data_IF_676068051416
#
_entry.id   IF_676068051416
#
_cell.length_a   1.000
_cell.length_b   1.000
_cell.length_c   1.000
_cell.angle_alpha   90.00
_cell.angle_beta   90.00
_cell.angle_gamma   90.00
#
_symmetry.space_group_name_H-M   'P 1'
#
loop_
_entity.id
_entity.type
_entity.pdbx_description
1 polymer ?
#
# COMPACT_ATOMS: atom_id res chain seq x y z
N UNK A 1 16.08 -10.72 -7.68
CA UNK A 1 16.33 -9.06 -8.18
C UNK A 1 16.46 -7.67 -8.18
N UNK A 2 16.83 -6.53 -7.89
CA UNK A 2 16.20 -5.26 -7.61
C UNK A 2 15.59 -4.85 -8.49
N UNK A 3 14.49 -4.90 -7.88
CA UNK A 3 13.18 -3.81 -8.88
C UNK A 3 13.81 -1.72 -8.61
N UNK A 4 13.60 -1.61 -9.66
CA UNK A 4 13.76 0.04 -9.74
C UNK A 4 12.39 0.54 -8.71
N UNK A 5 12.88 1.56 -7.88
CA UNK A 5 11.55 2.22 -6.90
C UNK A 5 11.56 3.20 -6.55
N UNK A 6 9.99 3.33 -6.71
CA UNK A 6 9.67 4.49 -6.34
C UNK A 6 9.95 5.18 -4.99
N UNK A 7 10.12 6.43 -4.55
CA UNK A 7 9.63 5.82 -2.89
C UNK A 7 8.67 7.38 -2.86
N UNK A 8 7.69 7.21 -2.11
CA UNK A 8 6.60 8.34 -1.38
C UNK A 8 6.36 8.68 -0.37
N UNK A 9 6.76 10.31 -0.22
CA UNK A 9 6.80 10.80 1.16
C UNK A 9 5.56 10.96 1.46
N UNK A 10 4.73 10.39 2.64
CA UNK A 10 3.91 10.81 3.09
C UNK A 10 3.81 12.14 4.19
N UNK A 11 2.93 12.99 3.68
CA UNK A 11 2.65 14.13 4.43
C UNK A 11 1.75 14.35 4.96
N UNK A 12 0.81 13.45 4.95
CA UNK A 12 -0.44 13.00 5.88
C UNK A 12 -1.65 13.23 5.10
N UNK A 13 -1.81 12.85 4.05
CA UNK A 13 -2.63 12.65 3.06
C UNK A 13 -2.92 11.84 3.23
N UNK A 14 -4.54 11.79 3.31
CA UNK A 14 -5.63 10.82 3.09
C UNK A 14 -5.07 9.88 1.92
N UNK A 15 -4.91 10.54 0.78
CA UNK A 15 -4.18 9.38 -0.71
C UNK A 15 -3.06 9.54 -0.71
N UNK A 16 -2.26 9.42 0.07
CA UNK A 16 -0.74 8.43 -0.04
C UNK A 16 -0.58 7.12 -0.16
N UNK A 17 -1.62 6.57 0.48
CA UNK A 17 -2.30 5.12 -0.35
C UNK A 17 -2.77 4.93 -1.40
N UNK A 18 -3.33 6.05 -2.04
CA UNK A 18 -4.12 6.33 -3.44
C UNK A 18 -2.95 6.24 -4.93
N UNK A 19 -1.92 7.05 -4.67
CA UNK A 19 -0.49 6.89 -5.34
C UNK A 19 0.03 5.99 -5.24
N UNK A 20 0.26 5.27 -4.27
CA UNK A 20 0.97 4.06 -4.53
C UNK A 20 0.20 3.14 -4.90
N UNK A 21 -1.09 2.58 -4.95
CA UNK A 21 -1.84 2.09 -5.74
C UNK A 21 -2.00 2.58 -7.18
N UNK A 22 -2.03 3.34 -7.85
CA UNK A 22 -1.76 4.06 -9.27
C UNK A 22 -0.33 3.91 -9.33
N UNK A 23 0.77 3.59 -8.81
CA UNK A 23 2.30 3.40 -9.29
C UNK A 23 2.29 1.87 -9.19
N UNK A 24 1.89 1.21 -8.32
CA UNK A 24 1.07 -0.38 -8.55
C UNK A 24 0.97 -1.00 -10.09
N UNK A 25 -0.65 -0.40 -10.39
CA UNK A 25 -0.80 -0.02 -11.54
C UNK A 25 -0.34 -0.10 -12.57
N UNK A 26 0.97 0.90 -12.12
CA UNK A 26 2.03 0.59 -14.03
C UNK A 26 2.69 -0.51 -13.62
N UNK A 27 2.39 -2.06 -12.62
CA UNK A 27 3.58 -2.36 -12.63
C UNK A 27 4.79 -2.04 -11.76
N UNK A 28 5.14 -0.80 -11.30
CA UNK A 28 6.57 -0.27 -10.85
C UNK A 28 6.03 -0.74 -8.84
N UNK A 29 7.02 -0.91 -8.88
CA UNK A 29 7.61 -1.33 -7.44
C UNK A 29 7.49 0.41 -6.68
N UNK A 30 6.93 0.71 -5.74
CA UNK A 30 7.17 2.26 -4.09
C UNK A 30 6.69 1.40 -3.22
N UNK A 31 7.45 2.26 -2.64
CA UNK A 31 7.17 2.36 -1.06
C UNK A 31 6.94 3.48 0.00
N UNK A 32 6.17 3.42 0.99
CA UNK A 32 5.62 4.66 1.24
C UNK A 32 6.40 5.34 2.81
N UNK A 33 7.08 6.24 2.86
CA UNK A 33 7.91 6.53 3.99
C UNK A 33 7.49 8.02 4.84
N UNK A 34 6.97 8.15 5.81
CA UNK A 34 7.27 9.08 6.44
C UNK A 34 7.99 10.65 5.89
N UNK A 35 7.15 11.66 5.40
CA UNK A 35 8.16 12.66 5.52
C UNK A 35 9.56 12.74 6.04
N UNK A 36 9.37 12.98 7.14
CA UNK A 36 10.41 13.01 8.14
C UNK A 36 11.53 11.70 8.56
N UNK A 37 11.45 10.37 7.37
CA UNK A 37 12.26 9.18 8.02
C UNK A 37 12.57 9.08 6.37
N UNK A 38 12.86 9.72 5.63
CA UNK A 38 13.82 9.74 4.19
C UNK A 38 14.88 8.26 4.58
N UNK A 39 14.51 7.01 3.56
CA UNK A 39 15.58 6.05 3.79
C UNK A 39 17.10 6.33 3.20
N UNK A 40 17.51 5.52 3.62
CA UNK A 40 19.49 5.27 2.58
C UNK A 40 18.89 5.41 1.30
N UNK A 41 19.16 5.85 0.39
CA UNK A 41 18.83 6.14 -0.89
C UNK A 41 19.72 5.16 -2.08
N UNK A 42 19.65 4.25 -2.23
CA UNK A 42 20.48 2.87 -2.98
C UNK A 42 19.97 3.31 -4.48
N UNK A 43 20.81 2.59 -5.31
CA UNK A 43 20.73 2.96 -6.57
C UNK A 43 19.68 2.06 -7.14
N UNK A 44 18.76 1.73 -7.16
CA UNK A 44 17.31 1.47 -6.76
C UNK A 44 16.48 2.10 -6.95
N UNK A 45 17.26 3.29 -6.02
CA UNK A 45 15.64 4.19 -6.20
C UNK A 45 15.79 5.66 -7.04
N UNK A 46 15.03 5.19 -8.26
CA UNK A 46 14.72 6.42 -9.37
C UNK A 46 13.86 7.82 -9.68
N UNK A 47 12.68 7.51 -8.73
CA UNK A 47 12.15 8.39 -8.47
C UNK A 47 11.29 8.80 -7.04
N UNK A 48 11.13 10.32 -6.55
CA UNK A 48 10.16 10.51 -5.71
C UNK A 48 9.22 11.03 -6.10
N UNK A 49 8.08 10.74 -4.84
CA UNK A 49 6.81 11.42 -5.24
C UNK A 49 6.52 12.28 -3.87
N UNK A 50 6.18 13.03 -3.34
CA UNK A 50 5.93 14.12 -2.68
C UNK A 50 4.36 14.09 -2.48
N UNK A 51 3.61 13.77 -1.73
CA UNK A 51 2.10 13.47 -1.23
C UNK A 51 1.78 15.40 -0.97
N UNK A 52 0.33 15.17 -1.06
CA UNK A 52 -0.57 16.03 -0.77
C UNK A 52 -0.50 16.36 0.87
N UNK A 53 -0.67 16.96 1.79
CA UNK A 53 -1.39 17.03 3.30
C UNK A 53 -2.17 18.28 3.49
N UNK A 54 -3.01 17.97 4.63
CA UNK A 54 -4.15 18.82 5.17
C UNK A 54 -3.52 20.45 5.88
N UNK A 55 -2.06 20.12 5.73
CA UNK A 55 -1.27 21.28 6.62
C UNK A 55 -1.15 22.25 5.25
N UNK A 56 -1.50 23.66 5.24
CA UNK A 56 -0.19 24.55 4.86
C UNK A 56 0.75 24.94 5.21
N UNK A 57 1.55 24.92 4.02
CA UNK A 57 3.41 24.71 3.78
C UNK A 57 3.60 26.36 4.64
N UNK A 58 2.91 26.84 4.40
CA UNK A 58 2.36 28.26 5.66
C UNK A 58 2.65 28.36 7.28
N UNK A 59 2.18 26.71 7.49
CA UNK A 59 2.00 26.49 9.36
C UNK A 59 3.06 25.98 10.13
N UNK A 60 3.50 26.80 10.95
CA UNK A 60 4.49 26.10 11.79
C UNK A 60 4.91 24.74 11.90
N UNK A 61 3.96 23.98 11.99
CA UNK A 61 3.71 22.25 12.39
C UNK A 61 3.59 21.71 10.58
N UNK A 62 3.82 22.44 9.62
CA UNK A 62 3.93 22.16 8.16
C UNK A 62 4.89 20.70 8.28
N UNK A 63 4.89 19.68 7.16
CA UNK A 63 5.60 18.54 7.18
C UNK A 63 7.17 19.23 6.34
N UNK A 64 8.01 19.20 7.08
CA UNK A 64 9.49 20.27 5.96
C UNK A 64 9.88 18.44 6.09
N UNK A 65 10.35 18.53 4.57
CA UNK A 65 10.90 17.57 3.95
C UNK A 65 12.49 18.38 3.14
N UNK A 66 13.63 17.39 3.69
CA UNK A 66 14.92 17.50 3.23
C UNK A 66 15.55 16.74 2.48
N UNK A 67 14.54 17.46 1.57
CA UNK A 67 14.73 17.01 -0.43
C UNK A 67 16.02 17.16 -0.94
N UNK A 68 17.14 17.87 0.05
CA UNK A 68 18.44 18.47 -0.52
C UNK A 68 19.10 17.85 -1.31
N UNK A 69 19.15 16.48 -0.81
CA UNK A 69 19.89 15.41 -0.62
C UNK A 69 19.64 14.99 -2.61
N UNK A 70 18.48 14.72 -2.91
CA UNK A 70 18.00 14.25 -4.23
C UNK A 70 17.17 15.15 -5.16
N UNK A 71 16.79 16.29 -4.74
CA UNK A 71 16.60 17.26 -5.88
C UNK A 71 17.73 17.33 -6.83
N UNK A 72 17.05 17.43 -8.38
CA UNK A 72 18.53 17.68 -9.49
C UNK A 72 18.94 16.75 -9.46
N UNK A 73 18.87 15.02 -8.45
CA UNK A 73 19.47 13.88 -8.80
C UNK A 73 18.68 12.86 -9.05
N UNK A 74 17.59 12.96 -8.81
CA UNK A 74 16.81 12.01 -8.85
C UNK A 74 14.91 13.10 -8.88
N UNK A 75 14.66 12.02 -9.65
CA UNK A 75 13.33 12.56 -10.74
C UNK A 75 12.52 12.63 -9.40
N UNK A 76 11.68 14.24 -9.40
CA UNK A 76 10.98 14.16 -8.24
C UNK A 76 9.55 15.05 -8.84
N UNK A 77 8.65 14.21 -8.04
CA UNK A 77 6.91 14.66 -8.56
C UNK A 77 6.43 15.82 -7.27
N UNK A 78 6.42 16.51 -6.88
CA UNK A 78 5.23 17.40 -5.96
C UNK A 78 3.98 17.15 -6.09
N UNK A 79 2.57 16.64 -5.24
CA UNK A 79 1.49 16.48 -5.60
C UNK A 79 0.90 17.58 -4.58
N UNK A 80 -0.13 18.10 -4.85
CA UNK A 80 -0.93 19.22 -4.09
C UNK A 80 0.13 20.09 -3.00
N UNK A 81 0.15 19.79 -1.58
CA UNK A 81 0.94 20.01 -0.62
C UNK A 81 2.46 19.81 -0.69
N UNK A 82 2.97 18.87 -1.53
CA UNK A 82 4.05 18.88 -2.47
C UNK A 82 4.62 19.90 -3.53
N UNK A 83 3.16 19.96 -4.45
CA UNK A 83 4.08 21.23 -5.48
C UNK A 83 3.69 22.10 -4.57
N UNK A 84 3.16 22.83 -3.85
CA UNK A 84 3.35 24.16 -3.05
C UNK A 84 4.68 24.43 -2.30
N UNK A 85 4.74 22.60 -1.75
CA UNK A 85 6.07 23.11 -0.68
C UNK A 85 7.51 23.17 -1.73
N UNK A 86 7.47 22.27 -2.78
CA UNK A 86 8.38 22.84 -3.88
C UNK A 86 8.44 24.52 -4.05
N UNK A 87 7.08 25.11 -4.61
CA UNK A 87 7.24 26.27 -5.31
C UNK A 87 7.70 27.01 -3.79
N UNK A 88 7.20 26.88 -2.24
CA UNK A 88 7.50 27.76 -1.16
C UNK A 88 9.24 27.76 -0.77
N UNK A 89 9.68 26.08 -1.28
CA UNK A 89 11.15 26.33 -0.75
C UNK A 89 12.26 26.97 -1.85
N UNK A 90 11.60 27.10 -3.14
CA UNK A 90 12.93 27.38 -4.65
C UNK A 90 12.46 28.55 -4.73
N UNK A 91 11.74 29.46 -3.34
CA UNK A 91 11.41 30.97 -3.87
C UNK A 91 10.34 31.52 -4.47
N UNK A 92 9.44 30.49 -4.68
CA UNK A 92 8.28 30.95 -5.49
C UNK A 92 7.26 31.32 -4.11
N UNK A 93 5.67 31.67 -4.71
CA UNK A 93 5.33 32.48 -3.35
C UNK A 93 3.59 31.90 -3.26
N UNK A 94 3.11 31.01 -2.00
CA UNK A 94 2.21 30.28 -1.73
C UNK A 94 1.17 31.11 -0.87
N UNK A 95 0.08 31.47 -1.18
CA UNK A 95 -0.76 31.93 -0.22
C UNK A 95 -2.08 31.50 -0.18
N UNK A 96 -3.21 31.65 0.68
CA UNK A 96 -4.63 31.19 1.34
C UNK A 96 -5.21 32.00 -0.39
N UNK A 97 -6.00 31.11 -0.98
CA UNK A 97 -6.70 31.23 -1.73
C UNK A 97 -7.97 31.83 -0.85
N UNK A 98 -8.42 33.07 -1.88
CA UNK A 98 -9.64 33.43 -1.27
C UNK A 98 -11.01 32.75 -1.38
N UNK A 99 -10.98 31.97 -3.05
CA UNK A 99 -12.08 31.01 -3.55
C UNK A 99 -11.04 29.74 -3.18
N UNK A 100 -11.56 28.81 -2.16
CA UNK A 100 -11.38 27.42 -2.24
C UNK A 100 -11.32 26.42 -3.12
N UNK A 101 -10.33 26.05 -4.18
CA UNK A 101 -10.38 25.16 -5.18
C UNK A 101 -11.34 23.80 -4.68
N UNK A 102 -12.42 23.10 -4.43
CA UNK A 102 -12.54 22.05 -4.17
C UNK A 102 -13.84 21.53 -5.86
N UNK A 103 -13.04 20.42 -6.26
CA UNK A 103 -13.75 19.86 -7.28
C UNK A 103 -12.82 19.86 -9.03
N UNK A 104 -14.13 19.57 -9.27
CA UNK A 104 -13.89 19.14 -11.36
C UNK A 104 -13.12 20.88 -11.94
N UNK A 105 -12.10 20.71 -12.05
CA UNK A 105 -11.55 21.67 -13.03
C UNK A 105 -10.80 21.16 -14.60
N UNK A 106 -10.93 22.11 -15.37
CA UNK A 106 -10.28 21.88 -16.51
C UNK A 106 -9.38 22.62 -16.88
N UNK A 107 -7.75 21.70 -17.17
CA UNK A 107 -6.49 21.77 -17.65
C UNK A 107 -6.63 21.94 -18.73
N UNK A 108 -5.81 23.26 -18.76
CA UNK A 108 -5.17 24.02 -20.40
C UNK A 108 -4.05 23.69 -20.30
N UNK A 109 -3.54 22.89 -21.28
CA UNK A 109 -2.16 22.69 -21.67
C UNK A 109 -1.42 23.68 -22.36
N UNK A 110 -0.58 24.18 -22.05
CA UNK A 110 0.19 25.33 -22.62
C UNK A 110 1.59 25.16 -23.36
N UNK A 111 2.02 23.79 -23.03
CA UNK A 111 3.06 23.10 -23.65
C UNK A 111 3.15 21.84 -24.16
N UNK A 112 2.65 21.58 -25.39
CA UNK A 112 2.28 20.18 -25.79
C UNK A 112 2.99 19.23 -26.24
N UNK A 113 4.25 19.92 -26.49
CA UNK A 113 5.67 18.79 -26.71
C UNK A 113 6.10 18.13 -25.73
N UNK A 114 5.48 18.79 -24.23
CA UNK A 114 6.48 18.19 -23.48
C UNK A 114 5.78 16.61 -23.07
N UNK A 115 6.87 15.82 -23.07
CA UNK A 115 6.56 14.53 -22.77
C UNK A 115 5.79 14.16 -21.75
N UNK A 116 5.24 14.81 -20.51
CA UNK A 116 4.05 14.32 -19.51
C UNK A 116 3.11 14.47 -20.71
N UNK A 117 2.79 15.54 -21.22
CA UNK A 117 1.21 15.47 -21.75
C UNK A 117 1.05 13.96 -23.15
N UNK A 118 2.05 13.33 -23.08
CA UNK A 118 2.17 12.17 -24.14
C UNK A 118 0.57 11.69 -24.04
N UNK A 119 0.04 12.01 -25.10
CA UNK A 119 -1.94 11.03 -24.87
C UNK A 119 -2.58 11.08 -23.70
N UNK A 120 -2.37 12.75 -23.93
CA UNK A 120 -3.12 13.81 -22.47
C UNK A 120 -4.05 14.62 -23.94
N UNK A 121 -5.41 14.58 -23.56
CA UNK A 121 -6.03 15.42 -24.29
C UNK A 121 -6.09 16.86 -23.70
N UNK A 122 -6.05 17.67 -24.99
CA UNK A 122 -6.21 19.49 -24.46
C UNK A 122 -7.46 19.41 -23.35
N UNK A 123 -7.86 20.19 -22.30
CA UNK A 123 -8.88 20.20 -22.28
C UNK A 123 -9.44 19.59 -21.25
N UNK A 124 -8.26 18.04 -20.63
CA UNK A 124 -8.74 16.98 -19.52
C UNK A 124 -9.59 17.79 -18.16
N UNK A 125 -10.52 17.08 -17.43
CA UNK A 125 -10.94 17.45 -16.18
C UNK A 125 -9.60 16.39 -15.24
N UNK A 126 -9.71 17.70 -14.46
CA UNK A 126 -8.67 17.42 -12.95
C UNK A 126 -9.74 17.45 -11.60
N UNK A 127 -9.16 17.22 -10.66
CA UNK A 127 -9.35 16.94 -9.56
C UNK A 127 -8.74 18.11 -8.16
N UNK A 128 -9.10 18.88 -7.89
CA UNK A 128 -8.65 20.56 -7.00
C UNK A 128 -8.87 19.45 -5.87
N UNK A 129 -8.30 20.05 -4.67
CA UNK A 129 -8.63 19.97 -3.57
C UNK A 129 -7.55 20.34 -2.59
N UNK A 130 -7.72 22.14 -2.52
CA UNK A 130 -6.78 22.97 -2.10
C UNK A 130 -7.05 24.17 -1.47
N UNK A 131 -6.77 24.25 -0.07
CA UNK A 131 -7.14 25.86 0.45
C UNK A 131 -5.61 27.12 -0.27
N UNK A 132 -4.69 26.35 -0.04
CA UNK A 132 -3.75 27.33 -0.64
C UNK A 132 -3.34 27.33 -2.11
N UNK A 133 -3.13 28.40 -2.82
CA UNK A 133 -2.58 28.15 -4.05
C UNK A 133 -1.44 29.00 -4.24
N UNK A 134 -0.44 28.21 -5.73
CA UNK A 134 0.77 29.20 -6.06
C UNK A 134 0.66 30.23 -6.61
N UNK A 135 1.04 31.27 -6.13
CA UNK A 135 0.59 32.65 -6.66
C UNK A 135 1.71 33.12 -7.81
N UNK A 136 3.06 32.31 -7.31
CA UNK A 136 4.24 32.76 -8.17
C UNK A 136 5.25 31.55 -8.16
N UNK A 137 5.61 31.00 -9.37
CA UNK A 137 6.22 29.53 -9.27
C UNK A 137 8.00 30.65 -8.81
N UNK A 138 8.67 29.89 -8.39
CA UNK A 138 9.82 29.85 -8.42
C UNK A 138 11.06 30.11 -9.59
N UNK A 139 11.90 31.46 -9.60
CA UNK A 139 12.81 31.28 -10.69
C UNK A 139 13.63 29.92 -11.30
N UNK A 140 13.97 29.83 -12.78
CA UNK A 140 13.64 28.77 -13.15
C UNK A 140 12.84 27.47 -13.98
N UNK A 141 11.51 27.66 -13.16
CA UNK A 141 10.56 27.15 -13.53
C UNK A 141 9.84 27.56 -14.64
N UNK A 142 8.98 26.84 -15.05
CA UNK A 142 8.06 26.97 -16.02
C UNK A 142 6.91 26.32 -15.80
N UNK A 143 5.94 27.31 -16.25
CA UNK A 143 4.00 26.97 -16.06
C UNK A 143 3.95 26.02 -17.20
N UNK A 144 3.66 24.77 -17.21
CA UNK A 144 2.97 23.79 -18.43
C UNK A 144 1.66 23.78 -18.68
N UNK A 145 0.43 23.97 -17.89
CA UNK A 145 -0.77 23.70 -17.73
C UNK A 145 -1.28 24.68 -16.70
N UNK A 146 -2.47 25.34 -16.83
CA UNK A 146 -3.50 26.16 -15.97
C UNK A 146 -4.36 25.50 -15.83
N UNK A 147 -5.88 26.22 -15.34
CA UNK A 147 -6.66 25.79 -15.10
C UNK A 147 -8.00 27.25 -15.04
N UNK A 148 -9.04 27.85 -15.26
CA UNK A 148 -10.00 29.55 -15.06
C UNK A 148 -9.44 29.13 -14.25
N UNK A 149 -9.04 28.73 -12.88
CA UNK A 149 -9.12 29.22 -11.15
C UNK A 149 -7.93 29.61 -10.51
N UNK A 150 -6.82 28.96 -11.17
CA UNK A 150 -5.52 28.29 -10.96
C UNK A 150 -4.54 28.39 -12.40
N UNK A 151 -3.50 29.32 -12.63
CA UNK A 151 -2.67 29.95 -12.97
C UNK A 151 -1.53 28.67 -13.13
N UNK A 152 -1.39 28.20 -12.06
CA UNK A 152 0.41 26.64 -12.02
C UNK A 152 -0.41 25.91 -11.58
N UNK A 153 -1.28 25.69 -12.46
CA UNK A 153 -2.14 24.25 -11.95
C UNK A 153 -0.68 23.01 -12.09
N UNK A 154 -0.09 23.18 -13.31
CA UNK A 154 1.07 22.34 -13.17
C UNK A 154 2.45 22.61 -13.95
N UNK A 155 3.46 22.44 -13.37
CA UNK A 155 4.62 24.02 -13.20
C UNK A 155 5.64 22.37 -12.96
N UNK A 156 7.38 23.26 -13.76
CA UNK A 156 8.19 22.02 -14.09
C UNK A 156 9.78 23.05 -13.79
N UNK A 157 10.37 22.66 -13.09
CA UNK A 157 11.65 22.85 -13.35
C UNK A 157 12.39 23.11 -14.55
N UNK A 158 12.90 24.51 -15.22
CA UNK A 158 13.40 24.07 -16.49
C UNK A 158 14.72 23.15 -16.50
N UNK A 159 15.29 22.12 -17.73
CA UNK A 159 16.01 21.61 -18.10
C UNK A 159 16.88 21.86 -17.91
N UNK A 160 17.89 22.04 -16.87
CA UNK A 160 19.45 22.39 -16.72
C UNK A 160 20.23 21.18 -17.39
N UNK A 161 21.12 20.99 -18.09
CA UNK A 161 21.70 19.64 -17.94
C UNK A 161 22.58 19.00 -17.06
N UNK A 162 22.52 17.70 -17.00
CA UNK A 162 22.67 16.81 -15.95
C UNK A 162 21.72 17.16 -14.91
N UNK A 163 20.36 17.85 -14.69
CA UNK A 163 19.59 17.68 -13.46
C UNK A 163 18.28 17.39 -13.90
N UNK A 164 17.82 15.82 -12.70
CA UNK A 164 17.26 15.17 -12.78
C UNK A 164 15.93 16.39 -12.67
N UNK A 165 14.77 15.81 -13.15
CA UNK A 165 13.58 16.41 -13.99
C UNK A 165 12.77 16.63 -12.48
N UNK A 166 11.83 17.51 -12.17
CA UNK A 166 11.02 18.29 -11.09
C UNK A 166 10.00 19.15 -11.93
N UNK A 167 8.99 17.67 -11.62
CA UNK A 167 7.33 18.10 -11.86
C UNK A 167 6.77 18.89 -10.70
N UNK A 168 5.28 19.55 -10.97
CA UNK A 168 4.75 19.91 -8.92
C UNK A 168 3.29 19.86 -10.32
N UNK A 169 2.48 18.81 -9.48
CA UNK A 169 0.95 19.28 -9.97
C UNK A 169 0.04 19.76 -9.14
N UNK A 170 -0.55 20.73 -8.96
CA UNK A 170 -1.61 21.36 -7.80
C UNK A 170 -2.74 20.38 -7.66
N UNK A 171 -3.41 19.92 -8.65
CA UNK A 171 -4.59 18.91 -8.63
C UNK A 171 -3.49 17.11 -8.00
N UNK A 172 -4.84 16.36 -8.13
CA UNK A 172 -4.41 15.38 -8.10
C UNK A 172 -4.51 14.18 -8.84
N UNK A 173 -3.63 13.90 -9.21
CA UNK A 173 -3.83 12.58 -10.38
C UNK A 173 -3.81 11.46 -9.98
N UNK A 174 -4.23 10.97 -9.12
CA UNK A 174 -4.49 9.76 -7.73
C UNK A 174 -6.15 9.28 -7.79
N UNK A 175 -6.62 10.56 -7.89
CA UNK A 175 -7.98 10.08 -7.36
C UNK A 175 -8.96 9.79 -9.17
N UNK A 176 -10.05 9.25 -9.53
CA UNK A 176 -10.69 8.89 -10.33
C UNK A 176 -11.22 10.11 -10.69
N UNK A 177 -11.57 11.10 -10.47
CA UNK A 177 -11.96 12.15 -10.73
C UNK A 177 -11.09 12.99 -11.57
N UNK A 178 -10.09 12.91 -11.79
CA UNK A 178 -8.64 13.37 -12.57
C UNK A 178 -8.83 12.37 -13.94
N UNK A 179 -9.15 12.62 -15.06
CA UNK A 179 -10.23 11.65 -15.90
C UNK A 179 -8.62 10.91 -16.46
N UNK A 180 -7.60 11.38 -16.76
CA UNK A 180 -5.90 11.42 -17.42
C UNK A 180 -4.77 10.90 -16.42
N UNK A 181 -5.17 10.51 -14.86
CA UNK A 181 -4.32 10.81 -13.94
C UNK A 181 -3.32 9.58 -14.13
N UNK A 182 -3.64 8.48 -14.39
CA UNK A 182 -3.25 7.55 -14.40
C UNK A 182 -2.50 7.72 -15.38
N UNK A 183 -2.73 7.91 -16.89
CA UNK A 183 -1.48 8.50 -18.01
C UNK A 183 -0.42 9.65 -17.71
N UNK A 184 -1.03 10.48 -16.76
CA UNK A 184 -0.03 11.45 -16.46
C UNK A 184 1.09 11.11 -15.76
N UNK A 185 0.40 9.93 -14.52
CA UNK A 185 1.33 9.47 -13.38
C UNK A 185 2.20 8.30 -14.47
N UNK A 186 2.16 7.79 -16.04
CA UNK A 186 2.49 6.80 -16.33
C UNK A 186 3.44 7.56 -17.11
N UNK A 187 3.37 8.65 -17.52
CA UNK A 187 4.44 9.61 -18.44
C UNK A 187 5.21 10.20 -17.68
N UNK A 188 5.30 10.63 -16.84
CA UNK A 188 6.60 10.89 -15.34
C UNK A 188 7.42 9.94 -15.06
N UNK A 189 6.62 8.68 -14.56
CA UNK A 189 7.20 7.78 -14.15
C UNK A 189 8.35 6.65 -15.59
N UNK A 190 7.72 6.67 -16.31
CA UNK A 190 8.15 5.36 -17.58
C UNK A 190 8.72 6.14 -18.44
N UNK A 191 8.52 7.58 -18.95
CA UNK A 191 8.96 8.42 -20.26
C UNK A 191 10.26 9.27 -19.21
N UNK A 192 9.96 9.97 -18.11
CA UNK A 192 10.63 11.04 -17.89
C UNK A 192 11.61 10.65 -16.99
N UNK A 193 11.00 9.66 -15.69
CA UNK A 193 11.80 9.12 -14.66
C UNK A 193 12.64 7.70 -14.73
N UNK A 194 11.94 7.59 -16.37
CA UNK A 194 12.77 5.86 -17.16
C UNK A 194 12.62 4.77 -16.19
N UNK A 195 11.79 4.96 -15.19
CA UNK A 195 11.53 3.71 -14.05
C UNK A 195 11.16 2.93 -14.79
N UNK A 196 11.76 1.54 -14.52
CA UNK A 196 10.90 0.02 -15.38
C UNK A 196 9.77 -0.06 -14.63
N UNK A 197 8.63 -1.01 -15.22
CA UNK A 197 7.49 -1.78 -14.86
C UNK A 197 7.28 -3.13 -14.96
N UNK A 198 8.62 -3.49 -13.88
CA UNK A 198 8.84 -5.06 -14.24
C UNK A 198 8.43 -5.45 -12.68
N UNK A 199 7.11 -4.70 -11.78
CA UNK A 199 7.19 -5.15 -10.34
C UNK A 199 5.48 -6.16 -10.65
N UNK A 200 5.78 -7.40 -11.51
CA UNK A 200 4.52 -8.02 -12.01
C UNK A 200 4.21 -9.31 -10.81
N UNK A 201 2.80 -9.77 -11.11
CA UNK A 201 2.70 -11.19 -10.37
C UNK A 201 3.88 -12.25 -10.13
N UNK A 202 3.89 -12.18 -11.81
CA UNK A 202 4.77 -13.43 -11.78
C UNK A 202 6.28 -12.92 -11.09
N UNK A 203 7.04 -12.00 -11.50
CA UNK A 203 8.21 -11.69 -10.98
C UNK A 203 7.77 -11.70 -9.41
N UNK A 204 7.41 -11.40 -8.68
CA UNK A 204 6.83 -11.34 -7.22
C UNK A 204 6.97 -12.86 -6.86
N UNK A 205 5.83 -13.72 -7.40
CA UNK A 205 5.80 -15.30 -7.35
C UNK A 205 7.13 -15.55 -7.21
N UNK A 206 7.92 -15.29 -8.25
CA UNK A 206 9.29 -16.24 -8.73
C UNK A 206 10.46 -15.73 -7.04
N UNK A 207 10.23 -14.47 -6.71
CA UNK A 207 11.38 -14.15 -6.20
C UNK A 207 10.91 -13.96 -4.85
N UNK A 208 9.44 -14.08 -4.45
CA UNK A 208 8.76 -14.19 -3.12
C UNK A 208 9.20 -15.91 -2.29
N UNK A 209 9.12 -16.87 -3.70
CA UNK A 209 9.70 -18.37 -3.37
C UNK A 209 11.05 -18.55 -2.66
N UNK A 210 11.72 -17.77 -3.90
CA UNK A 210 12.83 -17.56 -3.19
C UNK A 210 13.83 -17.39 -2.21
N UNK A 211 13.24 -16.15 -1.98
CA UNK A 211 13.09 -15.67 -0.51
C UNK A 211 12.59 -16.36 0.61
N UNK A 212 11.22 -16.90 0.66
CA UNK A 212 10.85 -17.72 1.70
C UNK A 212 11.83 -18.99 1.58
N UNK A 213 12.01 -19.74 1.06
CA UNK A 213 13.02 -21.08 1.10
C UNK A 213 14.19 -20.42 1.76
N UNK A 214 15.20 -19.03 1.13
CA UNK A 214 16.23 -19.00 1.55
C UNK A 214 15.97 -18.52 3.60
N UNK A 215 14.90 -17.87 3.69
CA UNK A 215 14.37 -17.31 5.23
C UNK A 215 14.29 -18.82 5.66
N UNK A 216 13.03 -19.45 5.22
CA UNK A 216 12.62 -20.52 6.24
C UNK A 216 13.75 -21.93 6.53
N UNK A 217 14.08 -21.99 5.48
CA UNK A 217 15.49 -23.50 5.22
C UNK A 217 14.45 -24.76 5.22
N UNK A 218 14.66 -25.44 5.88
CA UNK A 218 14.08 -26.96 6.36
C UNK A 218 13.51 -26.81 7.72
N UNK A 219 12.77 -25.30 7.89
CA UNK A 219 12.09 -25.65 9.33
C UNK A 219 10.77 -25.50 8.73
N UNK A 220 10.19 -25.75 9.75
CA UNK A 220 8.31 -26.08 9.71
C UNK A 220 7.40 -24.49 9.85
N UNK A 221 6.58 -23.84 9.33
CA UNK A 221 5.64 -23.03 8.97
C UNK A 221 4.33 -23.21 9.46
N UNK A 222 4.11 -22.78 10.86
CA UNK A 222 2.52 -22.52 11.50
C UNK A 222 1.84 -21.68 10.72
N UNK A 223 0.48 -21.63 9.86
CA UNK A 223 0.03 -21.01 9.67
C UNK A 223 -1.32 -20.83 9.85
N UNK A 224 -2.61 -19.89 10.92
CA UNK A 224 -3.69 -19.81 10.12
C UNK A 224 -4.73 -19.34 9.64
N UNK A 225 -5.32 -20.08 8.70
CA UNK A 225 -6.10 -19.81 7.46
C UNK A 225 -7.96 -19.50 8.37
N UNK A 226 -8.06 -17.63 7.39
CA UNK A 226 -9.38 -17.28 7.76
C UNK A 226 -10.18 -18.04 6.84
N UNK A 227 -10.03 -18.80 5.88
CA UNK A 227 -10.73 -18.43 4.90
C UNK A 227 -10.70 -17.31 3.81
N UNK A 228 -10.55 -16.54 4.08
CA UNK A 228 -9.84 -14.86 2.88
C UNK A 228 -8.87 -15.14 2.15
N UNK A 229 -8.88 -14.36 1.08
CA UNK A 229 -8.11 -14.32 -0.31
C UNK A 229 -6.43 -14.11 0.39
N UNK A 230 -6.45 -13.56 1.58
CA UNK A 230 -5.52 -13.23 1.88
C UNK A 230 -4.23 -14.61 2.65
N UNK A 231 -4.83 -14.81 3.43
CA UNK A 231 -4.19 -16.07 4.15
C UNK A 231 -4.36 -17.41 3.29
N UNK A 232 -5.20 -17.40 2.05
CA UNK A 232 -5.25 -18.36 1.17
C UNK A 232 -4.01 -18.65 0.42
N UNK A 233 -3.95 -16.83 -0.66
CA UNK A 233 -2.71 -16.52 -1.55
C UNK A 233 -0.69 -16.94 -0.87
N UNK A 234 -1.12 -16.35 0.58
CA UNK A 234 -0.15 -16.46 1.33
C UNK A 234 0.58 -17.98 1.75
N UNK A 235 -0.49 -19.12 1.76
CA UNK A 235 -0.43 -20.12 2.22
C UNK A 235 -0.08 -20.94 0.76
N UNK A 236 -0.76 -20.22 0.05
CA UNK A 236 -0.43 -21.34 -1.11
C UNK A 236 1.48 -20.77 -1.92
N UNK A 237 1.60 -19.31 -1.43
CA UNK A 237 3.21 -19.17 -1.50
C UNK A 237 4.50 -20.13 -1.07
N UNK A 238 3.71 -20.10 0.21
CA UNK A 238 4.71 -20.45 1.51
C UNK A 238 4.24 -22.29 0.42
N UNK A 239 3.46 -22.61 0.91
CA UNK A 239 3.59 -23.90 0.32
C UNK A 239 4.04 -24.52 -1.27
N UNK A 240 4.17 -23.54 -2.41
CA UNK A 240 5.13 -23.37 -3.00
C UNK A 240 6.71 -23.70 -2.36
N UNK A 241 7.25 -22.82 -1.86
CA UNK A 241 8.48 -22.54 -1.04
C UNK A 241 8.92 -23.46 -0.25
N UNK A 242 7.97 -24.33 0.78
CA UNK A 242 8.82 -25.25 1.32
C UNK A 242 7.76 -26.43 1.49
N UNK A 243 6.78 -27.05 0.84
CA UNK A 243 6.21 -27.89 0.49
C UNK A 243 5.24 -28.66 2.08
N UNK A 244 5.62 -29.45 2.16
CA UNK A 244 5.06 -30.20 3.21
C UNK A 244 5.68 -29.53 4.70
N UNK A 245 6.28 -28.68 4.86
CA UNK A 245 6.99 -27.93 6.14
C UNK A 245 5.96 -27.31 6.51
N UNK A 246 4.58 -26.81 5.39
CA UNK A 246 3.71 -25.55 5.91
C UNK A 246 2.50 -26.87 6.47
N UNK A 247 2.14 -26.48 7.66
CA UNK A 247 0.99 -26.91 8.47
C UNK A 247 0.31 -25.53 8.41
N UNK A 248 -1.27 -25.58 7.90
CA UNK A 248 -2.42 -24.85 8.45
C UNK A 248 -3.09 -25.19 9.33
N UNK A 249 -4.16 -24.82 9.88
CA UNK A 249 -5.05 -24.40 11.35
C UNK A 249 -6.17 -23.79 10.24
N UNK A 250 -7.20 -24.52 10.62
CA UNK A 250 -8.61 -24.38 9.79
C UNK A 250 -9.88 -24.23 11.28
N UNK A 251 -10.19 -23.56 11.46
CA UNK A 251 -10.83 -23.74 13.24
C UNK A 251 -12.17 -23.24 12.61
N UNK A 252 -12.51 -23.79 12.95
CA UNK A 252 -14.02 -23.96 13.30
C UNK A 252 -14.82 -23.08 14.60
N UNK A 253 -15.32 -21.91 14.55
CA UNK A 253 -15.53 -20.50 15.45
C UNK A 253 -16.99 -21.09 16.24
N UNK A 254 -17.82 -21.83 15.18
CA UNK A 254 -19.23 -22.08 14.84
C UNK A 254 -19.97 -20.75 14.85
N UNK A 255 -19.08 -19.72 14.15
CA UNK A 255 -20.17 -18.75 13.73
C UNK A 255 -19.86 -18.59 12.16
N UNK A 256 -18.95 -19.57 11.66
CA UNK A 256 -18.66 -20.02 10.20
C UNK A 256 -20.20 -20.01 9.55
N UNK A 257 -20.84 -19.88 7.95
CA UNK A 257 -21.88 -20.09 7.49
C UNK A 257 -22.06 -21.25 7.43
N UNK A 258 -23.65 -21.82 6.72
CA UNK A 258 -23.95 -23.04 6.45
C UNK A 258 -23.27 -23.74 6.13
N UNK A 259 -22.56 -25.10 6.43
CA UNK A 259 -21.76 -26.11 5.66
C UNK A 259 -19.99 -25.44 5.56
N UNK A 260 -19.43 -23.98 5.54
CA UNK A 260 -19.17 -23.36 5.21
C UNK A 260 -17.46 -24.32 5.04
N UNK A 261 -17.52 -24.67 6.78
CA UNK A 261 -16.40 -25.44 7.36
C UNK A 261 -15.74 -26.48 6.96
N UNK A 262 -16.51 -27.48 6.30
CA UNK A 262 -16.18 -28.35 4.94
C UNK A 262 -16.18 -27.68 3.69
N UNK A 263 -17.18 -26.96 3.11
CA UNK A 263 -16.22 -26.28 2.00
C UNK A 263 -15.07 -26.27 1.86
N UNK A 264 -15.09 -25.23 2.91
CA UNK A 264 -13.61 -24.81 2.93
C UNK A 264 -12.14 -25.16 3.26
N UNK A 265 -12.39 -26.75 3.74
CA UNK A 265 -11.66 -27.61 4.02
C UNK A 265 -11.02 -28.24 2.94
N UNK A 266 -12.57 -28.63 1.96
CA UNK A 266 -12.07 -29.24 0.60
C UNK A 266 -11.59 -28.61 -0.30
N UNK A 267 -12.18 -27.30 -0.58
CA UNK A 267 -11.15 -26.56 -1.77
C UNK A 267 -9.71 -26.46 -1.16
N UNK A 268 -9.62 -26.24 -0.09
CA UNK A 268 -7.69 -26.21 0.53
C UNK A 268 -7.33 -27.77 0.12
N UNK A 269 -7.87 -28.96 -0.08
CA UNK A 269 -7.46 -30.02 -0.12
C UNK A 269 -7.18 -30.09 -1.88
N UNK A 270 -8.07 -29.54 -2.64
CA UNK A 270 -7.51 -29.43 -4.04
C UNK A 270 -6.54 -28.48 -4.10
N UNK A 271 -5.98 -27.79 -3.41
CA UNK A 271 -4.93 -26.75 -3.68
C UNK A 271 -3.40 -27.19 -3.13
N UNK A 272 -3.76 -28.73 -2.81
CA UNK A 272 -2.56 -29.29 -2.19
C UNK A 272 -1.91 -28.57 -0.87
N UNK A 273 -2.89 -27.88 -0.52
CA UNK A 273 -2.53 -27.55 1.10
C UNK A 273 -2.16 -28.79 2.35
N UNK A 274 -1.73 -29.13 3.29
CA UNK A 274 -1.94 -29.64 4.65
C UNK A 274 -2.29 -28.79 5.78
N UNK A 275 -3.91 -29.49 5.76
CA UNK A 275 -4.53 -28.38 6.88
C UNK A 275 -5.00 -29.19 7.94
N UNK A 276 -5.25 -28.91 8.93
CA UNK A 276 -5.81 -29.20 10.06
C UNK A 276 -7.06 -28.81 10.70
N UNK A 277 -8.07 -29.12 9.88
CA UNK A 277 -9.47 -28.97 10.50
C UNK A 277 -9.59 -28.99 12.22
N UNK A 278 -10.21 -27.78 12.73
CA UNK A 278 -10.20 -27.93 14.45
C UNK A 278 -11.33 -27.49 14.61
N UNK A 279 -12.27 -28.71 15.16
CA UNK A 279 -13.89 -27.66 15.72
C UNK A 279 -13.60 -27.50 17.33
N UNK A 280 -13.51 -26.06 17.72
CA UNK A 280 -13.38 -25.50 18.34
C UNK A 280 -14.84 -25.00 19.24
N UNK A 281 -15.92 -25.39 18.33
CA UNK A 281 -17.34 -24.38 18.30
C UNK A 281 -17.68 -24.32 19.68
N UNK A 282 -17.83 -25.07 20.88
CA UNK A 282 -18.41 -25.58 22.30
C UNK A 282 -17.19 -24.28 23.07
N UNK A 283 -15.73 -24.14 22.87
CA UNK A 283 -14.88 -22.60 23.27
C UNK A 283 -15.29 -21.85 23.29
N UNK A 284 -15.89 -21.28 22.18
CA UNK A 284 -16.46 -20.24 21.30
C UNK A 284 -17.69 -20.09 22.13
N UNK A 285 -18.75 -20.59 21.86
CA UNK A 285 -19.83 -20.84 22.47
C UNK A 285 -20.00 -19.81 24.07
N UNK A 286 -18.73 -20.95 24.51
CA UNK A 286 -18.71 -20.50 26.18
C UNK A 286 -17.87 -19.25 26.71
N UNK A 287 -17.36 -18.67 25.69
CA UNK A 287 -16.36 -17.93 25.62
C UNK A 287 -17.15 -16.49 25.46
N UNK A 288 -18.60 -16.49 24.53
CA UNK A 288 -19.47 -15.60 23.96
C UNK A 288 -21.12 -15.64 25.22
N UNK A 289 -21.18 -17.05 26.21
CA UNK A 289 -22.15 -16.73 26.79
C UNK A 289 -22.09 -15.63 27.62
N UNK A 290 -23.35 -15.04 27.75
CA UNK A 290 -23.55 -13.59 28.89
C UNK A 290 -22.60 -12.35 28.24
N UNK A 291 -22.32 -12.48 27.01
CA UNK A 291 -21.76 -11.15 26.63
C UNK A 291 -22.84 -10.51 25.69
N UNK A 292 -22.91 -9.24 25.85
CA UNK A 292 -24.08 -8.46 25.01
C UNK A 292 -23.10 -7.62 23.83
N UNK A 293 -21.89 -6.99 24.47
CA UNK A 293 -21.40 -5.79 23.73
C UNK A 293 -20.85 -6.16 22.40
N UNK A 294 -20.72 -5.41 21.48
CA UNK A 294 -19.98 -6.04 20.52
C UNK A 294 -18.21 -6.10 20.74
N UNK A 295 -17.70 -5.00 21.38
CA UNK A 295 -16.38 -4.81 21.75
C UNK A 295 -15.77 -6.48 22.33
N UNK A 296 -16.58 -6.79 23.41
CA UNK A 296 -16.49 -7.54 24.28
C UNK A 296 -16.48 -9.44 23.70
N UNK A 297 -17.17 -9.09 22.57
CA UNK A 297 -17.65 -10.20 21.66
C UNK A 297 -16.45 -10.43 20.99
N UNK A 298 -15.86 -9.34 20.55
CA UNK A 298 -14.48 -9.28 19.57
C UNK A 298 -13.13 -9.74 20.51
N UNK A 299 -13.71 -8.95 21.35
CA UNK A 299 -12.21 -9.67 22.41
C UNK A 299 -12.26 -11.23 22.72
N UNK A 300 -13.78 -11.93 23.15
CA UNK A 300 -13.35 -13.30 23.31
C UNK A 300 -13.03 -13.80 22.85
N UNK A 301 -13.42 -13.28 21.10
CA UNK A 301 -13.76 -14.15 19.96
C UNK A 301 -11.94 -14.35 19.39
N UNK A 302 -11.26 -13.10 19.29
CA UNK A 302 -9.67 -13.15 18.98
C UNK A 302 -8.91 -14.11 20.15
N UNK A 303 -9.27 -13.66 21.36
CA UNK A 303 -8.16 -14.99 22.66
C UNK A 303 -8.71 -16.15 22.54
N UNK A 304 -9.86 -16.37 22.09
CA UNK A 304 -10.48 -17.75 21.78
C UNK A 304 -9.71 -18.57 20.99
N UNK A 305 -9.28 -18.29 19.41
CA UNK A 305 -8.37 -17.77 18.45
C UNK A 305 -7.21 -18.18 18.62
N UNK A 306 -6.69 -17.26 19.75
CA UNK A 306 -5.28 -17.54 20.07
C UNK A 306 -4.90 -18.92 21.45
N UNK A 307 -5.80 -18.76 22.04
CA UNK A 307 -5.81 -20.39 22.98
C UNK A 307 -5.99 -21.60 22.22
N UNK A 308 -6.96 -21.52 21.24
CA UNK A 308 -7.08 -23.20 20.42
C UNK A 308 -6.21 -23.18 19.73
N UNK A 309 -5.10 -22.01 19.21
CA UNK A 309 -4.26 -22.04 17.96
C UNK A 309 -3.08 -22.65 18.93
N UNK A 310 -2.69 -22.32 20.38
CA UNK A 310 -1.67 -22.85 20.98
C UNK A 310 -1.59 -23.72 21.16
N UNK A 311 -3.09 -24.80 22.40
CA UNK A 311 -3.13 -26.05 22.28
C UNK A 311 -3.00 -26.63 21.63
N UNK A 312 -3.02 -26.47 20.16
CA UNK A 312 -3.12 -26.85 18.77
C UNK A 312 -1.15 -27.19 18.47
N UNK A 313 -1.04 -26.06 18.34
CA UNK A 313 0.26 -26.00 17.88
C UNK A 313 1.48 -27.11 18.62
N UNK A 314 0.60 -27.05 20.01
CA UNK A 314 1.74 -27.54 20.99
C UNK A 314 1.80 -28.91 20.51
N UNK A 315 0.74 -29.40 20.25
CA UNK A 315 0.58 -31.03 19.70
C UNK A 315 1.28 -31.62 18.67
N UNK A 316 1.54 -30.54 17.65
CA UNK A 316 2.78 -30.80 17.16
C UNK A 316 4.22 -30.54 16.81
N UNK A 317 5.24 -30.10 17.91
CA UNK A 317 5.93 -30.25 18.07
C UNK A 317 6.98 -28.84 17.40
N UNK A 318 7.99 -29.30 16.83
CA UNK A 318 9.36 -28.62 16.73
C UNK A 318 8.58 -27.69 15.72
N UNK A 319 8.04 -26.68 15.66
CA UNK A 319 7.05 -25.73 15.16
C UNK A 319 8.04 -24.19 14.83
N UNK A 320 8.63 -23.46 14.00
CA UNK A 320 9.79 -22.29 14.65
C UNK A 320 9.43 -20.92 13.89
N UNK A 321 8.21 -21.30 13.04
CA UNK A 321 7.74 -20.16 12.30
C UNK A 321 6.24 -19.86 12.10
N UNK A 322 5.75 -18.70 12.40
CA UNK A 322 4.26 -18.67 12.33
C UNK A 322 4.17 -17.88 10.75
N UNK A 323 3.45 -18.34 9.97
CA UNK A 323 2.88 -17.83 8.41
C UNK A 323 1.86 -16.45 8.93
N UNK A 324 1.83 -15.40 8.94
CA UNK A 324 0.80 -14.63 8.78
C UNK A 324 0.83 -13.65 7.39
N UNK A 325 -1.11 -13.26 6.82
CA UNK A 325 -1.29 -12.61 6.17
C UNK A 325 -1.25 -11.60 5.68
N UNK A 326 -0.09 -10.48 6.60
CA UNK A 326 -0.13 -9.67 6.56
C UNK A 326 0.13 -8.76 5.42
N UNK A 327 -0.92 -7.61 5.03
CA UNK A 327 -0.48 -6.78 3.36
C UNK A 327 -0.18 -5.76 3.87
N UNK A 328 0.44 -4.52 2.95
CA UNK A 328 1.14 -3.57 2.89
C UNK A 328 -0.17 -2.33 3.39
N UNK A 329 -0.59 -1.84 3.18
CA UNK A 329 -1.69 -1.29 4.06
C UNK A 329 -1.54 -1.64 5.47
N UNK A 330 -1.47 -2.84 6.05
CA UNK A 330 -1.23 -2.97 7.61
C UNK A 330 -0.12 -2.58 7.97
N UNK A 331 1.06 -2.59 7.47
CA UNK A 331 2.21 -2.08 7.55
C UNK A 331 2.00 -0.71 7.66
N UNK A 332 1.71 -0.42 6.80
CA UNK A 332 1.44 1.09 6.94
C UNK A 332 0.65 1.87 8.13
N UNK A 333 -0.35 1.89 8.24
CA UNK A 333 -1.04 1.90 9.26
C UNK A 333 -0.67 1.73 10.43
N UNK A 334 0.25 0.70 10.80
CA UNK A 334 1.20 1.01 12.13
C UNK A 334 2.48 1.19 11.81
N UNK A 335 2.62 2.14 11.59
CA UNK A 335 3.76 3.21 11.48
C UNK A 335 3.08 4.48 11.30
N UNK A 336 2.12 4.56 11.18
CA UNK A 336 1.60 6.20 10.83
C UNK A 336 2.15 7.22 11.71
N UNK A 337 2.86 8.29 11.41
CA UNK A 337 3.62 9.08 12.56
C UNK A 337 2.40 10.56 12.01
N UNK A 338 1.75 10.85 13.18
CA UNK A 338 0.71 12.08 13.78
C UNK A 338 0.02 12.57 12.45
N UNK A 339 -0.84 12.27 12.27
CA UNK A 339 -2.05 12.94 11.50
C UNK A 339 -3.09 12.75 12.66
N UNK A 340 -3.98 13.44 11.99
CA UNK A 340 -6.02 13.23 12.65
C UNK A 340 -6.49 12.04 12.60
N UNK A 341 -5.90 11.46 11.97
CA UNK A 341 -6.00 10.01 11.48
C UNK A 341 -5.95 9.10 13.37
N UNK A 342 -6.43 8.98 13.85
CA UNK A 342 -6.77 8.01 14.93
C UNK A 342 -5.91 6.73 14.31
N UNK A 343 -5.50 5.82 14.74
CA UNK A 343 -5.03 4.42 14.76
C UNK A 343 -6.60 3.72 15.32
N UNK A 344 -6.70 3.48 14.13
CA UNK A 344 -8.73 2.97 14.12
C UNK A 344 -8.15 1.57 13.87
N UNK A 345 -7.38 0.39 14.28
CA UNK A 345 -6.71 -0.97 14.09
C UNK A 345 -6.08 -1.22 14.78
N UNK A 346 -6.41 -1.91 16.09
CA UNK A 346 -5.83 -2.98 16.65
C UNK A 346 -6.26 -3.60 16.20
N UNK A 347 -6.37 -4.39 15.32
CA UNK A 347 -7.11 -5.98 14.43
C UNK A 347 -6.34 -6.66 13.57
N UNK A 348 -5.22 -6.20 13.39
CA UNK A 348 -4.12 -6.99 12.83
C UNK A 348 -2.96 -6.88 13.52
N UNK A 349 -3.00 -8.16 14.27
CA UNK A 349 -2.30 -8.71 15.76
C UNK A 349 -0.55 -8.84 14.97
N UNK A 350 0.20 -7.65 14.75
CA UNK A 350 1.55 -7.65 15.23
C UNK A 350 1.53 -7.59 16.48
N UNK A 351 1.92 -8.69 17.01
CA UNK A 351 2.58 -8.90 18.56
C UNK A 351 1.42 -9.23 19.29
N UNK A 352 -0.07 -10.04 19.08
CA UNK A 352 -0.88 -10.70 19.86
C UNK A 352 -0.65 -11.89 19.90
N UNK A 353 0.76 -12.99 19.74
CA UNK A 353 1.18 -13.79 20.23
C UNK A 353 1.84 -13.61 21.25
N UNK A 354 1.08 -14.88 22.60
CA UNK A 354 2.34 -15.04 23.66
C UNK A 354 3.38 -15.50 23.73
N UNK A 355 4.56 -14.32 24.54
CA UNK A 355 5.45 -14.45 24.52
C UNK A 355 6.75 -15.64 24.57
N UNK A 356 5.48 -16.64 25.24
CA UNK A 356 6.02 -18.11 25.36
C UNK A 356 6.26 -18.81 24.02
N UNK A 357 5.53 -18.96 23.06
CA UNK A 357 5.54 -19.28 22.03
C UNK A 357 6.98 -18.17 21.04
N UNK A 358 7.80 -18.65 21.50
CA UNK A 358 9.35 -18.29 20.60
C UNK A 358 9.46 -18.29 18.75
N UNK A 359 8.07 -18.33 18.23
CA UNK A 359 7.78 -18.31 16.99
C UNK A 359 8.54 -17.29 16.16
N UNK A 360 9.30 -17.16 15.43
CA UNK A 360 10.10 -16.50 14.38
C UNK A 360 8.18 -15.98 13.03
N UNK A 361 8.54 -14.74 12.62
CA UNK A 361 7.20 -14.15 12.16
C UNK A 361 7.76 -14.55 10.64
N UNK A 362 6.71 -14.77 9.48
CA UNK A 362 6.89 -14.90 8.32
C UNK A 362 5.83 -14.58 7.58
N UNK A 363 5.68 -13.37 6.38
CA UNK A 363 5.08 -12.07 6.23
C UNK A 363 4.77 -12.37 4.56
N UNK A 364 3.94 -13.16 3.86
CA UNK A 364 4.87 -13.65 2.51
C UNK A 364 4.08 -12.13 1.69
N UNK A 365 2.96 -11.70 2.07
CA UNK A 365 2.42 -10.62 1.30
C UNK A 365 2.31 -9.10 2.25
N UNK A 366 3.34 -8.82 2.88
CA UNK A 366 3.75 -8.04 2.99
C UNK A 366 3.85 -6.72 2.21
N UNK A 367 4.35 -6.56 1.48
CA UNK A 367 4.41 -5.77 0.41
C UNK A 367 3.24 -5.30 -0.93
N UNK A 368 2.18 -6.00 -0.78
CA UNK A 368 1.28 -6.22 -1.70
C UNK A 368 -0.12 -5.53 -1.06
N UNK A 369 -0.39 -4.39 -1.96
CA UNK A 369 -2.05 -4.10 -2.07
C UNK A 369 -2.83 -5.28 -2.02
N UNK A 370 -4.13 -5.17 -1.60
CA UNK A 370 -5.38 -6.15 -1.95
C UNK A 370 -5.74 -6.68 -3.15
N UNK A 371 -5.48 -5.77 -3.84
CA UNK A 371 -5.49 -6.00 -5.42
C UNK A 371 -4.29 -6.77 -5.94
N UNK A 372 -3.32 -6.15 -5.67
CA UNK A 372 -1.72 -6.93 -5.96
C UNK A 372 -1.87 -8.47 -5.41
N UNK A 373 -2.42 -8.57 -4.19
CA UNK A 373 -2.75 -9.92 -3.78
C UNK A 373 -3.76 -10.93 -4.63
N UNK A 374 -4.95 -10.50 -5.11
CA UNK A 374 -5.91 -10.99 -5.57
C UNK A 374 -5.23 -11.08 -7.28
N UNK A 375 -4.34 -10.66 -7.36
CA UNK A 375 -3.33 -10.48 -9.10
C UNK A 375 -2.73 -11.62 -9.25
N UNK A 376 -2.07 -11.81 -8.10
CA UNK A 376 -0.94 -12.65 -7.35
C UNK A 376 -1.75 -14.13 -7.21
N UNK A 377 -2.64 -14.38 -6.54
CA UNK A 377 -3.50 -15.37 -6.55
C UNK A 377 -4.46 -16.11 -7.89
N UNK A 378 -4.61 -15.24 -8.61
CA UNK A 378 -4.57 -15.52 -10.24
C UNK A 378 -3.68 -16.23 -10.90
N UNK A 379 -2.36 -15.47 -10.75
CA UNK A 379 -1.39 -15.80 -11.36
C UNK A 379 -0.91 -17.39 -10.91
N UNK A 380 -1.21 -17.50 -9.61
CA UNK A 380 -0.68 -18.41 -8.64
C UNK A 380 -1.85 -19.73 -9.32
N UNK A 381 -2.77 -19.77 -10.13
CA UNK A 381 -3.59 -20.65 -10.88
C UNK A 381 -4.79 -20.83 -9.31
N UNK A 382 -4.93 -19.78 -8.55
CA UNK A 382 -6.10 -20.16 -7.70
C UNK A 382 -7.82 -19.43 -8.41
N UNK A 383 -8.27 -20.16 -8.40
CA UNK A 383 -9.55 -20.18 -8.85
C UNK A 383 -10.44 -18.89 -8.46
N UNK A 384 -11.42 -18.01 -9.24
CA UNK A 384 -11.78 -17.19 -9.33
C UNK A 384 -12.87 -17.10 -7.92
N UNK A 385 -13.18 -17.80 -7.74
CA UNK A 385 -13.87 -18.27 -6.35
C UNK A 385 -13.39 -17.81 -4.84
N UNK A 386 -12.28 -18.04 -4.74
CA UNK A 386 -11.15 -17.79 -3.68
C UNK A 386 -11.04 -16.45 -3.87
N UNK A 387 -10.44 -15.97 -5.30
CA UNK A 387 -10.18 -14.31 -5.12
C UNK A 387 -11.11 -13.27 -5.48
N UNK A 388 -12.26 -13.89 -5.64
CA UNK A 388 -13.55 -12.65 -5.99
C UNK A 388 -14.25 -12.94 -4.19
N UNK A 389 -13.96 -13.93 -3.31
CA UNK A 389 -15.25 -14.23 -2.42
C UNK A 389 -15.33 -12.55 -1.53
N UNK A 390 -16.52 -12.81 -1.68
CA UNK A 390 -16.54 -11.14 -0.32
C UNK A 390 -15.45 -11.32 1.05
N UNK A 391 -15.01 -9.85 1.72
CA UNK A 391 -14.47 -10.02 2.72
C UNK A 391 -15.53 -10.95 3.29
N UNK A 392 -15.26 -11.87 4.29
CA UNK A 392 -15.46 -12.67 5.46
C UNK A 392 -16.09 -11.23 6.50
N UNK A 393 -16.75 -11.37 7.11
CA UNK A 393 -17.23 -11.12 8.62
C UNK A 393 -16.27 -12.14 9.62
N UNK A 394 -14.84 -11.48 9.38
CA UNK A 394 -13.54 -12.50 9.98
C UNK A 394 -14.27 -12.17 11.74
N UNK A 395 -13.72 -13.13 12.69
CA UNK A 395 -13.96 -13.02 14.06
C UNK A 395 -12.96 -11.08 14.20
#
# INVERSE_FOLDING_TARGET
MSHDKVIILDCGSQYTQLIARRVRELNIFCEIYPFNKIPTLGEDVKAFIISGSPFSVRDENAPTIEYGPFIGKIPLLGVCYGAQYLASREGGRVERSEQREYGKAILKIEDLEDPLFCNISQNSQVWMSHGDSVLAIPEGFKNIATTEENEYALFKKEQIADEAPVYAFQFHPEVTHTANGLQLLSNFLLKIAGVKADWTPNAFIEESIENLKTQIGSEKVLMALSGGVDSTVGATLLHRAIGENLICFFIDNGLLRKNEYNEVLEDYKELGLNVVGIDARDHFYDALAGKEDPEDKRKAIGKGFIDVFEEEAHKLGDISWLGQGTIYPDVIESVSVHGPSVTIKSHHNVGGLPEHLKLKIVEPLRMLFKDEVRRVGLALGLSPIFIQRQPFPGP
#
